data_IF_841144721927
#
_entry.id   IF_841144721927
#
_cell.length_a   1.000
_cell.length_b   1.000
_cell.length_c   1.000
_cell.angle_alpha   90.00
_cell.angle_beta   90.00
_cell.angle_gamma   90.00
#
_symmetry.space_group_name_H-M   'P 1'
#
loop_
_entity.id
_entity.type
_entity.pdbx_description
1 polymer ?
#
# COMPACT_ATOMS: atom_id res chain seq x y z
N UNK A 1 3.42 -4.09 -14.49
CA UNK A 1 3.10 -2.86 -13.67
C UNK A 1 2.13 -2.70 -12.76
N UNK A 2 0.56 -2.13 -13.77
CA UNK A 2 -0.31 -1.63 -14.00
C UNK A 2 -1.48 -3.21 -13.06
N UNK A 3 -1.21 -4.33 -13.66
CA UNK A 3 -1.97 -5.19 -12.62
C UNK A 3 -1.60 -5.73 -10.98
N UNK A 4 -0.45 -4.96 -11.01
CA UNK A 4 -0.09 -5.34 -9.60
C UNK A 4 -0.87 -3.92 -8.94
N UNK A 5 -0.75 -3.14 -8.83
CA UNK A 5 -1.64 -1.81 -8.15
C UNK A 5 -3.03 -2.43 -8.75
N UNK A 6 -3.65 -2.68 -10.08
CA UNK A 6 -4.82 -3.33 -9.96
C UNK A 6 -5.04 -4.57 -9.18
N UNK A 7 -4.27 -5.23 -8.89
CA UNK A 7 -4.40 -6.60 -7.50
C UNK A 7 -4.12 -5.83 -6.55
N UNK A 8 -3.68 -5.28 -6.05
CA UNK A 8 -3.55 -4.64 -4.58
C UNK A 8 -5.02 -3.71 -4.58
N UNK A 9 -5.13 -2.72 -5.07
CA UNK A 9 -6.60 -1.66 -5.43
C UNK A 9 -7.66 -3.27 -4.85
N UNK A 10 -7.84 -4.01 -5.65
CA UNK A 10 -9.07 -5.42 -5.31
C UNK A 10 -8.59 -6.11 -4.24
N UNK A 11 -7.59 -6.04 -3.69
CA UNK A 11 -7.31 -7.00 -2.24
C UNK A 11 -7.48 -5.78 -1.34
N UNK A 12 -7.45 -4.65 -1.15
CA UNK A 12 -8.08 -3.99 -0.54
C UNK A 12 -9.34 -3.71 -0.17
N UNK A 13 -10.41 -3.70 -1.75
CA UNK A 13 -11.15 -3.56 -1.58
C UNK A 13 -11.55 -5.15 -1.86
N UNK A 14 -11.69 -6.17 -1.38
CA UNK A 14 -11.94 -6.86 -0.85
C UNK A 14 -11.79 -7.00 0.40
N UNK A 15 -10.78 -7.00 0.81
CA UNK A 15 -10.88 -6.80 2.74
C UNK A 15 -11.56 -6.27 3.40
N UNK A 16 -11.94 -4.38 2.94
CA UNK A 16 -13.15 -4.01 3.12
C UNK A 16 -14.44 -4.91 2.96
N UNK A 17 -14.71 -4.94 1.96
CA UNK A 17 -16.49 -5.46 1.58
C UNK A 17 -16.68 -6.90 2.36
N UNK A 18 -14.99 -7.65 2.54
CA UNK A 18 -15.04 -9.33 3.40
C UNK A 18 -15.35 -8.81 5.07
N UNK A 19 -14.58 -6.92 5.58
CA UNK A 19 -15.01 -6.48 7.01
C UNK A 19 -16.64 -6.14 7.16
N UNK A 20 -17.22 -5.09 5.95
CA UNK A 20 -18.69 -4.83 6.14
C UNK A 20 -19.37 -5.87 6.42
N UNK A 21 -19.21 -7.49 5.77
CA UNK A 21 -19.89 -8.23 5.82
C UNK A 21 -19.53 -9.50 7.00
N UNK A 22 -18.93 -9.11 7.81
CA UNK A 22 -17.96 -10.21 8.45
C UNK A 22 -19.27 -9.76 10.24
N UNK A 23 -19.71 -11.07 10.29
CA UNK A 23 -20.09 -11.46 11.83
C UNK A 23 -18.98 -10.97 12.83
N UNK A 24 -19.67 -10.54 14.38
CA UNK A 24 -18.83 -9.67 15.34
C UNK A 24 -17.75 -10.79 15.85
N UNK A 25 -17.85 -12.26 15.41
CA UNK A 25 -16.72 -13.11 16.61
C UNK A 25 -15.76 -13.53 15.83
N UNK A 26 -15.79 -13.08 14.23
CA UNK A 26 -14.09 -12.90 13.33
C UNK A 26 -13.72 -11.51 13.53
N UNK A 27 -14.48 -10.69 13.69
CA UNK A 27 -13.31 -9.16 13.76
C UNK A 27 -11.64 -9.22 13.82
N UNK A 28 -11.78 -9.86 14.81
CA UNK A 28 -10.11 -9.65 15.46
C UNK A 28 -8.99 -10.48 14.74
N UNK A 29 -9.17 -11.33 13.99
CA UNK A 29 -8.39 -12.04 12.91
C UNK A 29 -8.46 -11.22 11.94
N UNK A 30 -10.00 -10.84 11.26
CA UNK A 30 -10.05 -9.97 10.17
C UNK A 30 -8.88 -8.51 10.37
N UNK A 31 -9.35 -8.48 11.46
CA UNK A 31 -8.40 -6.76 11.68
C UNK A 31 -7.08 -6.79 10.98
N UNK A 32 -6.55 -7.47 12.11
CA UNK A 32 -4.99 -8.22 12.06
C UNK A 32 -4.61 -8.37 10.46
N UNK A 33 -5.43 -9.11 9.73
CA UNK A 33 -5.16 -9.28 8.01
C UNK A 33 -5.34 -8.02 7.12
N UNK A 34 -6.17 -6.89 8.02
CA UNK A 34 -6.57 -5.63 7.40
C UNK A 34 -5.22 -4.79 7.77
N UNK A 35 -4.62 -4.67 8.62
CA UNK A 35 -3.97 -3.77 9.44
C UNK A 35 -2.22 -4.69 8.27
N UNK A 36 -1.91 -6.14 8.42
CA UNK A 36 -1.00 -6.73 7.60
C UNK A 36 -1.27 -6.09 5.97
N UNK A 37 -2.08 -5.66 5.62
CA UNK A 37 -2.75 -5.55 3.83
C UNK A 37 -2.55 -3.75 4.21
N UNK A 38 -3.25 -3.03 5.05
CA UNK A 38 -2.63 -1.53 4.85
C UNK A 38 -1.01 -1.60 4.99
N UNK A 39 -0.59 -2.51 6.03
CA UNK A 39 1.21 -1.90 6.38
C UNK A 39 1.68 -3.07 5.04
N UNK A 40 1.65 -3.40 4.19
CA UNK A 40 1.92 -3.82 2.97
C UNK A 40 1.68 -3.13 1.95
N UNK A 41 0.76 -2.27 2.14
CA UNK A 41 0.55 -1.02 1.35
C UNK A 41 1.51 0.09 1.07
N UNK A 42 1.89 0.38 2.59
CA UNK A 42 2.61 1.80 2.95
C UNK A 42 3.72 1.07 2.69
N UNK A 43 4.51 -0.26 2.43
CA UNK A 43 6.05 -0.41 2.70
C UNK A 43 5.99 -0.54 1.02
N UNK A 44 4.83 -0.76 0.29
CA UNK A 44 5.12 -0.17 -1.46
C UNK A 44 4.84 0.42 -1.84
N UNK A 45 3.96 1.68 -1.28
CA UNK A 45 4.35 3.05 -1.61
C UNK A 45 5.26 3.60 -1.16
N UNK A 46 5.68 3.55 0.12
CA UNK A 46 7.68 4.07 0.43
C UNK A 46 8.75 3.51 -0.45
N UNK A 47 8.70 2.41 -1.17
CA UNK A 47 9.35 1.63 -2.04
C UNK A 47 9.45 2.27 -3.21
N UNK A 48 7.99 3.12 -3.71
CA UNK A 48 8.21 3.67 -4.94
C UNK A 48 8.48 5.17 -4.65
N UNK A 49 8.12 5.57 -3.95
CA UNK A 49 8.43 6.93 -3.81
C UNK A 49 9.34 7.54 -3.38
N UNK A 50 10.07 6.87 -2.76
CA UNK A 50 11.91 7.41 -2.24
C UNK A 50 12.62 6.95 -3.31
N UNK A 51 12.64 6.37 -3.87
CA UNK A 51 13.43 6.25 -5.32
C UNK A 51 13.25 7.68 -6.40
N UNK A 52 11.37 8.10 -6.51
CA UNK A 52 11.12 9.06 -6.92
C UNK A 52 11.84 10.21 -6.79
N UNK A 53 11.76 10.62 -5.03
CA UNK A 53 12.16 11.33 -4.29
C UNK A 53 13.84 11.44 -4.20
N UNK A 54 14.64 10.40 -4.23
CA UNK A 54 16.17 10.67 -4.46
C UNK A 54 16.48 10.92 -5.92
N UNK A 55 15.94 10.54 -7.10
CA UNK A 55 16.22 10.88 -8.42
C UNK A 55 15.35 12.60 -8.50
N UNK A 56 14.50 13.14 -7.76
CA UNK A 56 14.52 14.29 -7.92
C UNK A 56 15.51 15.33 -7.50
N UNK A 57 16.04 14.80 -5.76
CA UNK A 57 16.95 15.57 -4.68
C UNK A 57 18.22 14.89 -5.90
N UNK A 58 18.58 13.99 -6.91
CA UNK A 58 19.60 13.80 -7.57
C UNK A 58 19.73 15.22 -8.48
N UNK A 59 18.92 15.44 -9.35
CA UNK A 59 18.73 16.02 -10.37
C UNK A 59 18.63 17.90 -9.49
N UNK A 60 18.59 18.01 -8.61
CA UNK A 60 18.59 19.00 -8.23
C UNK A 60 20.23 19.28 -7.64
N UNK A 61 20.91 18.33 -7.46
CA UNK A 61 22.04 18.46 -7.07
C UNK A 61 22.73 18.60 -8.04
N UNK A 62 22.63 17.84 -8.99
CA UNK A 62 23.26 18.10 -10.54
C UNK A 62 23.51 19.29 -11.27
N UNK A 63 21.73 20.35 -11.07
CA UNK A 63 21.75 21.42 -11.46
C UNK A 63 22.66 22.34 -11.16
N UNK A 64 22.91 22.22 -9.57
CA UNK A 64 23.49 23.19 -8.95
C UNK A 64 25.07 23.05 -9.16
N UNK A 65 25.46 21.90 -9.87
CA UNK A 65 27.04 21.82 -10.02
C UNK A 65 27.19 22.41 -11.37
#
# INVERSE_FOLDING_TARGET
>A
MWLIWAGSIWLVWYAVRQWRTARPQRRRTKALFMLLAIIWLVMLAVWVIVPLIASWVGETVLLRK
#
